data_IF_496776745839
#
_entry.id   IF_496776745839
#
_cell.length_a   1.000
_cell.length_b   1.000
_cell.length_c   1.000
_cell.angle_alpha   90.00
_cell.angle_beta   90.00
_cell.angle_gamma   90.00
#
_symmetry.space_group_name_H-M   'P 1'
#
loop_
_entity.id
_entity.type
_entity.pdbx_description
1 polymer ?
#
# COMPACT_ATOMS: atom_id res chain seq x y z
N UNK A 1 0.49 0.99 -1.24
CA UNK A 1 -0.25 -0.07 -1.55
C UNK A 1 -1.66 -0.30 -1.00
N UNK A 2 -2.38 -1.04 -1.72
CA UNK A 2 -3.67 -1.20 -1.39
C UNK A 2 -4.04 -3.04 -1.54
N UNK A 3 -3.95 -3.65 -0.57
CA UNK A 3 -4.84 -4.45 -0.23
C UNK A 3 -6.07 -4.76 -0.12
N UNK A 4 -7.04 -3.27 0.29
CA UNK A 4 -8.42 -3.91 0.33
C UNK A 4 -9.00 -3.87 -0.58
N UNK A 5 -10.60 -4.84 -0.60
CA UNK A 5 -11.36 -5.10 -1.79
C UNK A 5 -12.25 -3.68 -1.69
N UNK A 6 -12.43 -3.06 -0.53
CA UNK A 6 -13.65 -2.15 0.15
C UNK A 6 -14.21 -1.37 -0.85
N UNK A 7 -15.33 -1.07 -1.31
CA UNK A 7 -15.65 0.09 -2.21
C UNK A 7 -15.05 1.66 -1.95
N UNK A 8 -15.17 1.84 -0.75
CA UNK A 8 -14.53 3.22 -0.62
C UNK A 8 -13.11 3.45 -0.99
N UNK A 9 -11.99 2.21 -0.23
CA UNK A 9 -10.94 2.52 -1.00
C UNK A 9 -11.16 2.07 -3.09
N UNK A 10 -11.85 1.66 -3.02
CA UNK A 10 -11.95 1.83 -4.69
C UNK A 10 -12.28 2.79 -5.40
N UNK A 11 -13.40 3.65 -4.87
CA UNK A 11 -13.58 5.27 -5.06
C UNK A 11 -12.39 6.19 -5.01
N UNK A 12 -11.82 5.82 -3.69
CA UNK A 12 -10.62 6.29 -3.48
C UNK A 12 -9.27 6.53 -4.48
N UNK A 13 -9.50 5.47 -5.04
CA UNK A 13 -8.45 5.29 -5.99
C UNK A 13 -8.79 6.00 -7.54
N UNK A 14 -9.85 4.93 -7.64
CA UNK A 14 -10.88 6.03 -9.25
C UNK A 14 -10.42 7.64 -8.72
N UNK A 15 -11.18 8.59 -7.64
CA UNK A 15 -10.37 9.53 -7.45
C UNK A 15 -8.83 9.82 -7.78
N UNK A 16 -8.01 9.16 -7.25
CA UNK A 16 -6.65 9.78 -7.31
C UNK A 16 -6.36 9.46 -8.81
N UNK A 17 -6.68 8.34 -9.28
CA UNK A 17 -6.23 8.44 -10.90
C UNK A 17 -7.04 9.41 -11.80
N UNK A 18 -8.16 9.95 -11.71
CA UNK A 18 -8.31 11.11 -12.09
C UNK A 18 -7.68 12.46 -12.02
N UNK A 19 -7.03 12.53 -10.94
CA UNK A 19 -6.00 13.63 -10.75
C UNK A 19 -4.57 13.48 -11.24
N UNK A 20 -4.26 12.58 -11.92
CA UNK A 20 -3.08 11.73 -12.26
C UNK A 20 -2.04 10.74 -11.57
N UNK A 21 -2.59 10.31 -10.59
CA UNK A 21 -1.73 9.30 -9.91
C UNK A 21 -1.74 8.14 -10.53
N UNK A 22 -0.45 7.87 -11.13
CA UNK A 22 -0.34 6.64 -11.54
C UNK A 22 -0.74 5.05 -10.68
N UNK A 23 -1.34 3.94 -11.47
CA UNK A 23 -2.18 2.73 -10.76
C UNK A 23 -2.02 1.33 -11.97
N UNK A 24 -1.61 1.00 -11.04
CA UNK A 24 -1.42 -0.47 -11.47
C UNK A 24 -2.06 -1.76 -10.95
N UNK A 25 -2.79 -2.36 -11.14
CA UNK A 25 -3.45 -3.78 -10.63
C UNK A 25 -2.49 -5.14 -10.84
N UNK A 26 -1.94 -5.58 -9.93
CA UNK A 26 -1.32 -6.77 -9.87
C UNK A 26 -2.16 -7.70 -9.51
N UNK A 27 -2.05 -8.92 -10.75
CA UNK A 27 -2.31 -10.22 -10.22
C UNK A 27 -1.89 -11.10 -9.75
N UNK A 28 -2.00 -10.91 -7.81
CA UNK A 28 -0.75 -11.59 -7.14
C UNK A 28 -1.36 -13.22 -7.06
N UNK A 29 -2.17 -13.82 -7.50
CA UNK A 29 -2.07 -15.83 -7.60
C UNK A 29 -1.26 -15.86 -8.79
N UNK A 30 -1.09 -15.22 -9.97
CA UNK A 30 -0.62 -15.85 -11.56
C UNK A 30 0.74 -14.97 -11.68
N UNK A 31 0.91 -14.21 -10.42
CA UNK A 31 2.57 -13.58 -11.42
C UNK A 31 3.41 -13.69 -10.53
N UNK A 32 4.71 -14.33 -10.83
CA UNK A 32 5.58 -15.07 -9.96
C UNK A 32 5.84 -13.54 -8.98
N UNK A 33 6.82 -13.80 -7.88
CA UNK A 33 6.87 -13.08 -6.89
C UNK A 33 8.19 -12.07 -7.09
N UNK A 34 9.48 -12.74 -8.10
CA UNK A 34 10.01 -11.72 -8.86
C UNK A 34 9.23 -10.80 -9.73
N UNK A 35 8.23 -10.84 -10.16
CA UNK A 35 7.82 -10.63 -11.47
C UNK A 35 6.68 -9.24 -10.52
N UNK A 36 6.28 -9.36 -9.83
CA UNK A 36 5.33 -8.06 -8.36
C UNK A 36 5.93 -7.37 -8.28
N UNK A 37 7.72 -7.67 -7.63
CA UNK A 37 8.67 -6.97 -7.41
C UNK A 37 8.98 -6.12 -8.15
N UNK A 38 9.28 -6.51 -9.70
CA UNK A 38 9.97 -5.46 -10.60
C UNK A 38 8.72 -5.00 -10.77
N UNK A 39 7.93 -5.25 -11.51
CA UNK A 39 6.46 -4.05 -11.49
C UNK A 39 5.98 -3.15 -10.43
N UNK A 40 6.23 -3.31 -9.05
CA UNK A 40 6.60 -2.36 -8.09
C UNK A 40 6.96 -1.53 -8.33
N UNK A 41 8.77 -2.03 -8.64
CA UNK A 41 9.58 -1.26 -8.28
C UNK A 41 9.47 -0.10 -10.19
N UNK A 42 8.96 -0.66 -11.12
CA UNK A 42 9.07 -0.28 -12.46
C UNK A 42 8.10 1.35 -12.26
N UNK A 43 7.33 1.33 -11.31
CA UNK A 43 6.74 2.40 -11.50
C UNK A 43 7.26 4.25 -11.15
N UNK A 44 6.12 4.78 -12.33
CA UNK A 44 6.54 6.30 -11.68
C UNK A 44 6.16 6.76 -9.96
N UNK A 45 6.75 7.93 -9.61
CA UNK A 45 6.53 7.82 -7.88
C UNK A 45 5.93 9.36 -8.12
N UNK A 46 4.66 9.94 -7.60
CA UNK A 46 4.27 8.99 -6.68
C UNK A 46 3.02 7.60 -7.56
N UNK A 47 3.32 6.44 -7.22
CA UNK A 47 1.99 5.31 -7.67
C UNK A 47 0.72 4.78 -6.54
N UNK A 48 0.34 4.52 -6.96
CA UNK A 48 -0.74 3.74 -6.46
C UNK A 48 -0.45 1.89 -6.83
N UNK A 49 -0.49 0.76 -6.09
CA UNK A 49 -0.54 -0.47 -6.24
C UNK A 49 -1.32 -1.31 -5.40
N UNK A 50 -2.14 -1.53 -6.39
CA UNK A 50 -3.27 -2.50 -5.67
C UNK A 50 -3.61 -4.17 -6.31
N UNK A 51 -4.44 -5.11 -5.55
CA UNK A 51 -4.60 -6.08 -6.21
C UNK A 51 -5.72 -6.57 -7.07
N UNK A 52 -6.04 -7.53 -7.96
CA UNK A 52 -7.08 -8.10 -7.97
C UNK A 52 -8.13 -8.40 -7.21
N UNK A 53 -9.17 -8.65 -7.48
CA UNK A 53 -10.42 -9.21 -6.42
C UNK A 53 -9.87 -10.69 -6.25
N UNK A 54 -9.61 -11.31 -5.41
CA UNK A 54 -9.93 -12.77 -5.16
C UNK A 54 -11.01 -13.36 -4.11
N UNK A 55 -11.85 -14.14 -3.89
CA UNK A 55 -12.96 -14.46 -4.03
C UNK A 55 -12.30 -15.73 -2.42
N UNK A 56 -11.27 -16.16 -2.48
CA UNK A 56 -11.38 -17.42 -1.17
C UNK A 56 -10.28 -16.80 -0.17
N UNK A 57 -10.73 -16.91 0.72
CA UNK A 57 -10.17 -16.20 1.96
C UNK A 57 -9.23 -16.83 2.83
N UNK A 58 -9.34 -18.05 2.38
CA UNK A 58 -7.71 -19.00 3.25
C UNK A 58 -6.46 -18.27 1.77
N UNK A 59 -6.64 -18.04 1.22
CA UNK A 59 -6.11 -17.98 -0.24
C UNK A 59 -6.07 -16.23 -0.33
N UNK A 60 -6.22 -15.59 0.60
CA UNK A 60 -6.49 -14.38 1.01
C UNK A 60 -5.12 -13.87 1.67
N UNK A 61 -4.72 -14.41 2.85
CA UNK A 61 -3.73 -14.47 4.19
C UNK A 61 -2.51 -14.55 2.95
N UNK A 62 -2.56 -15.67 2.24
CA UNK A 62 -1.01 -16.07 1.46
C UNK A 62 -0.99 -15.07 0.24
N UNK A 63 -1.76 -14.37 -0.44
CA UNK A 63 -1.79 -13.48 -1.14
C UNK A 63 -1.29 -12.19 -0.51
N UNK A 64 -2.07 -12.18 0.52
CA UNK A 64 -1.18 -10.12 1.24
C UNK A 64 0.12 -10.58 1.72
N UNK A 65 0.86 -11.59 2.22
CA UNK A 65 2.03 -12.22 2.46
C UNK A 65 3.26 -12.12 1.34
N UNK A 66 2.73 -12.79 0.35
CA UNK A 66 3.48 -12.88 -1.04
C UNK A 66 3.43 -11.09 -1.36
N UNK A 67 2.38 -10.28 -1.40
CA UNK A 67 2.59 -9.17 -1.84
C UNK A 67 3.42 -8.39 -0.92
N UNK A 68 2.76 -8.41 -0.04
CA UNK A 68 3.50 -7.72 1.58
C UNK A 68 5.51 -8.10 1.00
N UNK A 69 5.54 -9.16 0.63
CA UNK A 69 7.36 -9.86 0.67
C UNK A 69 7.51 -8.75 -0.32
N UNK A 70 7.16 -8.99 -1.29
CA UNK A 70 7.37 -8.40 -2.89
C UNK A 70 7.22 -6.96 -2.64
N UNK A 71 6.30 -5.86 -1.74
CA UNK A 71 6.54 -4.91 -1.66
C UNK A 71 7.57 -4.15 -0.96
N UNK A 72 8.20 -5.03 -0.09
CA UNK A 72 9.28 -5.17 0.90
C UNK A 72 10.44 -5.03 0.20
N UNK A 73 10.68 -5.86 -0.27
CA UNK A 73 11.36 -6.00 -1.19
C UNK A 73 11.77 -4.83 -2.16
N UNK A 74 10.85 -3.92 -2.58
CA UNK A 74 10.95 -3.36 -3.89
C UNK A 74 11.11 -2.19 -2.94
N UNK A 75 10.52 -1.77 -1.84
CA UNK A 75 11.08 -0.62 -0.81
C UNK A 75 12.29 -0.72 -0.23
N UNK A 76 12.86 -1.72 -0.01
CA UNK A 76 14.23 -1.45 0.09
C UNK A 76 14.77 -1.40 -1.19
N UNK A 77 15.12 -1.69 -2.16
CA UNK A 77 15.68 -1.65 -3.34
C UNK A 77 15.67 0.03 -4.04
N UNK A 78 14.41 -0.02 -3.64
CA UNK A 78 14.33 1.69 -3.77
C UNK A 78 14.32 2.89 -3.12
N UNK A 79 14.41 2.59 -1.76
CA UNK A 79 14.60 3.79 -0.81
C UNK A 79 13.56 4.50 -0.73
N UNK A 80 12.15 4.50 -0.80
CA UNK A 80 11.45 5.65 -0.68
C UNK A 80 11.36 6.43 0.71
N UNK A 81 11.29 7.63 0.42
CA UNK A 81 10.89 8.07 1.77
C UNK A 81 9.74 8.07 2.64
N UNK A 82 8.51 7.69 2.09
CA UNK A 82 7.33 7.28 2.23
C UNK A 82 6.34 6.44 1.78
N UNK A 83 6.03 5.33 2.26
CA UNK A 83 4.75 4.27 1.84
C UNK A 83 3.83 4.64 2.58
N UNK A 84 2.31 4.60 1.80
CA UNK A 84 1.14 4.27 2.39
C UNK A 84 1.16 3.13 1.85
N UNK A 85 0.14 2.29 2.83
CA UNK A 85 -0.26 1.13 2.99
C UNK A 85 -2.17 1.14 3.85
N UNK A 86 -2.56 0.67 2.80
CA UNK A 86 -3.77 0.00 2.84
C UNK A 86 -4.98 -1.03 2.81
N UNK A 87 -5.29 -1.21 3.66
CA UNK A 87 -5.99 -2.70 4.30
C UNK A 87 -4.98 -3.23 5.19
N UNK A 88 -5.95 -3.91 6.09
CA UNK A 88 -5.11 -4.72 7.53
C UNK A 88 -3.79 -5.55 7.22
N UNK A 89 -4.79 -6.71 6.52
CA UNK A 89 -3.82 -8.05 5.69
C UNK A 89 -2.76 -7.70 5.36
N UNK A 90 -2.60 -6.49 4.29
CA UNK A 90 -1.40 -6.23 3.41
C UNK A 90 -0.39 -5.20 3.83
N UNK A 91 -1.10 -4.21 5.12
CA UNK A 91 -0.34 -3.66 5.59
C UNK A 91 0.44 -4.47 6.93
N UNK A 92 -0.01 -5.13 7.24
CA UNK A 92 0.91 -5.99 8.16
C UNK A 92 2.05 -7.19 8.23
N UNK A 93 1.29 -7.59 6.55
CA UNK A 93 2.56 -8.90 5.63
C UNK A 93 3.45 -7.57 5.21
N UNK A 94 3.29 -6.25 5.00
CA UNK A 94 4.56 -5.78 4.43
C UNK A 94 5.55 -5.38 5.40
N UNK A 95 4.70 -4.83 6.82
CA UNK A 95 5.80 -4.56 8.27
C UNK A 95 6.28 -5.61 8.42
N UNK A 96 5.80 -6.63 8.23
CA UNK A 96 6.35 -7.40 8.89
C UNK A 96 7.83 -8.02 8.22
N UNK A 97 7.42 -8.08 6.98
CA UNK A 97 8.84 -8.01 6.12
C UNK A 97 9.64 -6.95 5.64
N UNK A 98 9.20 -5.84 6.02
CA UNK A 98 10.50 -4.77 6.44
C UNK A 98 11.21 -4.97 7.64
N UNK A 99 10.50 -5.86 8.75
CA UNK A 99 11.52 -6.04 9.71
C UNK A 99 11.16 -5.73 11.31
N UNK A 100 12.02 -6.54 12.01
CA UNK A 100 11.55 -6.58 13.44
C UNK A 100 11.09 -4.85 14.14
N UNK A 101 9.92 -5.13 14.93
CA UNK A 101 8.80 -3.50 15.23
C UNK A 101 9.70 -2.65 16.10
N UNK A 102 10.76 -1.63 15.58
CA UNK A 102 10.83 -0.46 16.21
C UNK A 102 10.42 0.47 15.17
N UNK A 103 9.18 0.25 14.97
CA UNK A 103 8.42 1.31 14.19
C UNK A 103 7.77 2.14 15.43
N UNK A 104 7.77 3.35 15.54
CA UNK A 104 7.63 4.24 16.64
C UNK A 104 6.33 5.20 16.36
N UNK A 105 5.23 4.79 17.16
CA UNK A 105 3.92 5.59 16.32
C UNK A 105 4.63 6.85 16.54
N UNK A 106 4.84 8.04 15.44
CA UNK A 106 4.69 9.17 15.22
C UNK A 106 4.10 10.12 15.29
N UNK A 107 2.65 9.58 15.10
CA UNK A 107 1.64 10.37 15.33
C UNK A 107 0.79 9.85 14.39
N UNK A 108 -0.28 10.86 13.83
CA UNK A 108 -1.51 10.50 12.25
C UNK A 108 -1.26 11.87 11.54
N UNK A 109 -1.47 11.85 10.20
CA UNK A 109 -1.29 12.50 9.33
C UNK A 109 -2.80 12.85 8.72
N UNK A 110 -4.07 12.15 9.53
CA UNK A 110 -5.27 12.72 9.12
C UNK A 110 -6.02 11.30 10.37
N UNK A 111 -7.51 12.24 10.80
CA UNK A 111 -8.12 11.11 11.53
C UNK A 111 -8.07 10.06 10.72
N UNK A 112 -7.78 8.87 11.50
CA UNK A 112 -8.35 7.53 11.21
C UNK A 112 -6.51 6.91 10.16
N UNK A 113 -5.66 8.10 9.73
CA UNK A 113 -4.23 7.28 9.13
C UNK A 113 -3.16 7.24 10.11
N UNK A 114 -3.02 6.33 11.38
CA UNK A 114 -1.85 6.80 11.98
C UNK A 114 -0.43 6.62 11.36
N UNK A 115 0.58 7.19 11.39
CA UNK A 115 1.95 7.30 11.02
C UNK A 115 3.16 6.73 11.42
N UNK A 116 3.68 5.69 11.04
CA UNK A 116 5.03 4.93 11.73
C UNK A 116 6.32 5.74 11.10
N UNK A 117 6.81 5.53 12.01
CA UNK A 117 8.21 6.01 11.60
C UNK A 117 9.59 4.89 11.77
N UNK A 118 10.07 4.26 10.87
CA UNK A 118 10.79 3.41 10.39
C UNK A 118 12.19 3.81 10.41
N UNK A 119 13.30 3.61 10.55
CA UNK A 119 14.75 4.03 10.06
C UNK A 119 14.68 4.67 8.56
N UNK A 120 14.97 5.45 8.12
CA UNK A 120 14.70 6.43 6.85
C UNK A 120 13.63 5.83 6.15
N UNK A 121 12.39 5.47 7.04
CA UNK A 121 11.45 5.39 6.05
C UNK A 121 9.74 5.62 6.93
N UNK A 122 8.97 6.77 6.39
CA UNK A 122 7.55 7.28 6.96
C UNK A 122 6.66 6.02 6.45
N UNK A 123 5.47 5.42 7.29
CA UNK A 123 4.74 4.82 6.44
C UNK A 123 3.34 5.39 7.58
N UNK A 124 2.77 5.51 6.72
CA UNK A 124 1.12 5.75 7.24
C UNK A 124 -0.07 4.22 6.62
N UNK A 125 -0.63 4.02 7.51
CA UNK A 125 -1.47 2.76 7.39
C UNK A 125 -3.28 3.36 6.82
N UNK A 126 -3.92 3.13 6.78
CA UNK A 126 -5.59 3.38 6.70
C UNK A 126 -6.37 2.36 6.12
N UNK A 127 -7.48 2.10 6.79
CA UNK A 127 -8.15 0.67 6.86
C UNK A 127 -9.27 1.10 5.73
N UNK A 128 -9.31 0.00 5.14
CA UNK A 128 -9.81 -0.14 3.61
C UNK A 128 -11.23 0.75 3.57
N UNK A 129 -12.34 0.55 4.34
CA UNK A 129 -13.07 1.65 4.36
C UNK A 129 -13.31 2.94 5.27
N UNK A 130 -12.33 3.39 5.45
CA UNK A 130 -12.04 5.06 5.98
C UNK A 130 -11.86 5.95 5.38
N UNK A 131 -12.25 7.23 5.08
CA UNK A 131 -11.79 8.42 4.73
C UNK A 131 -13.05 8.73 3.76
N UNK A 132 -12.94 9.79 3.29
CA UNK A 132 -13.50 10.25 2.43
C UNK A 132 -13.13 10.45 0.91
N UNK A 133 -13.96 10.27 -0.41
CA UNK A 133 -13.29 9.95 -1.59
C UNK A 133 -11.47 10.54 -1.84
N UNK A 134 -11.79 11.57 -1.29
CA UNK A 134 -10.42 12.58 -2.06
C UNK A 134 -9.24 12.04 -0.88
N UNK A 135 -9.37 11.08 0.18
CA UNK A 135 -8.35 11.34 1.18
C UNK A 135 -7.06 10.62 0.49
N UNK A 136 -7.14 9.76 -0.28
CA UNK A 136 -6.16 8.74 -0.92
C UNK A 136 -5.31 9.88 -1.67
N UNK A 137 -6.06 10.76 -2.07
CA UNK A 137 -5.41 11.88 -2.75
C UNK A 137 -4.54 12.51 -2.45
N UNK A 138 -5.01 13.12 -1.16
CA UNK A 138 -4.31 13.95 0.07
C UNK A 138 -3.49 13.49 0.47
N UNK A 139 -3.70 12.34 0.90
CA UNK A 139 -2.11 11.78 1.01
C UNK A 139 -0.81 10.93 0.41
N UNK A 140 -1.20 11.48 -0.47
CA UNK A 140 -0.37 10.95 -1.72
C UNK A 140 0.44 12.31 -2.08
N UNK A 141 -0.45 13.48 -2.75
CA UNK A 141 -0.38 15.16 -2.80
C UNK A 141 -0.81 15.44 -2.14
N UNK A 142 -0.29 16.12 -0.85
CA UNK A 142 -0.30 17.21 -0.36
C UNK A 142 -0.64 18.05 -0.99
N UNK A 143 -1.48 19.16 -0.94
CA UNK A 143 -2.18 20.23 -1.11
C UNK A 143 -0.69 21.44 -0.59
N UNK A 144 0.35 22.12 -1.12
CA UNK A 144 0.83 23.07 -0.85
C UNK A 144 0.25 24.30 -0.60
#
# INVERSE_FOLDING_TARGET
>A
MVSSLNPATRAQITHAVRRGIAHTVLDVPNTADAALEAAIRALPRPAIVSTSAFRDPEGAQHLAHRLGTAAARAVRATEPGTIGLVGGDGAAAVLTALGPPRALVAGRIAPGVPLLRLPGLDVWTKAGGFGPPGLLTDLIQPAH
#
